data_IF_039180650161
#
_entry.id   IF_039180650161
#
_cell.length_a   1.000
_cell.length_b   1.000
_cell.length_c   1.000
_cell.angle_alpha   90.00
_cell.angle_beta   90.00
_cell.angle_gamma   90.00
#
_symmetry.space_group_name_H-M   'P 1'
#
loop_
_entity.id
_entity.type
_entity.pdbx_description
1 polymer ?
#
# COMPACT_ATOMS: atom_id res chain seq x y z
N UNK A 1 -7.04 -15.72 -5.10
CA UNK A 1 -8.59 -15.26 -4.84
C UNK A 1 -9.34 -14.45 -4.18
N UNK A 2 -10.13 -13.59 -4.82
CA UNK A 2 -10.47 -12.69 -3.81
C UNK A 2 -12.54 -13.32 -3.64
N UNK A 3 -12.57 -14.75 -2.48
CA UNK A 3 -13.62 -15.17 -2.49
C UNK A 3 -13.72 -14.98 -0.59
N UNK A 4 -14.88 -14.37 -0.34
CA UNK A 4 -15.06 -14.26 0.69
C UNK A 4 -15.39 -15.44 1.55
N UNK A 5 -15.28 -16.74 0.96
CA UNK A 5 -15.19 -18.09 1.63
C UNK A 5 -13.65 -18.69 1.93
N UNK A 6 -13.07 -18.12 1.44
CA UNK A 6 -11.80 -18.69 2.36
C UNK A 6 -10.90 -17.50 3.31
N UNK A 7 -11.97 -16.78 3.89
CA UNK A 7 -11.80 -15.87 5.08
C UNK A 7 -12.79 -16.71 5.89
N UNK A 8 -13.99 -17.43 5.63
CA UNK A 8 -14.58 -17.86 6.85
C UNK A 8 -13.88 -18.90 8.08
N UNK A 9 -13.59 -18.25 8.97
CA UNK A 9 -13.75 -18.17 10.62
C UNK A 9 -14.35 -19.49 11.21
N UNK A 10 -15.77 -20.02 10.58
CA UNK A 10 -16.33 -21.40 11.31
C UNK A 10 -16.41 -22.28 10.23
N UNK A 11 -16.44 -23.49 10.22
CA UNK A 11 -16.81 -24.46 9.23
C UNK A 11 -18.53 -24.28 8.67
N UNK A 12 -19.40 -23.25 9.68
CA UNK A 12 -20.36 -23.39 9.57
C UNK A 12 -20.87 -22.35 8.44
N UNK A 13 -19.83 -21.06 8.57
CA UNK A 13 -19.83 -20.66 7.49
C UNK A 13 -19.30 -20.49 5.93
N UNK A 14 -18.54 -21.43 6.24
CA UNK A 14 -17.53 -21.85 4.83
C UNK A 14 -18.50 -22.81 4.32
N UNK A 15 -19.55 -23.73 4.65
CA UNK A 15 -20.16 -24.61 4.25
C UNK A 15 -21.00 -23.70 3.48
N UNK A 16 -21.87 -22.69 4.39
CA UNK A 16 -22.73 -21.83 3.53
C UNK A 16 -21.95 -21.20 2.43
N UNK A 17 -21.40 -20.61 2.39
CA UNK A 17 -20.17 -19.83 1.47
C UNK A 17 -20.41 -20.68 0.42
N UNK A 18 -19.59 -22.21 0.59
CA UNK A 18 -19.12 -23.11 -0.22
C UNK A 18 -20.79 -23.39 -1.15
N UNK A 19 -21.87 -23.52 -0.62
CA UNK A 19 -23.48 -23.50 -1.30
C UNK A 19 -23.22 -22.77 -1.99
N UNK A 20 -23.05 -21.32 -2.25
CA UNK A 20 -22.82 -20.30 -2.86
C UNK A 20 -22.02 -20.28 -3.88
N UNK A 21 -20.77 -20.96 -3.63
CA UNK A 21 -19.84 -21.26 -4.90
C UNK A 21 -20.20 -22.11 -6.11
N UNK A 22 -20.94 -23.55 -5.43
CA UNK A 22 -21.75 -24.11 -6.23
C UNK A 22 -22.17 -23.23 -7.62
N UNK A 23 -23.03 -22.29 -7.37
CA UNK A 23 -23.76 -21.63 -8.12
C UNK A 23 -23.03 -21.14 -9.13
N UNK A 24 -21.31 -20.77 -8.67
CA UNK A 24 -20.96 -20.32 -9.84
C UNK A 24 -20.22 -21.17 -11.10
N UNK A 25 -20.55 -22.23 -10.99
CA UNK A 25 -20.01 -23.42 -11.67
C UNK A 25 -19.02 -24.74 -11.40
N UNK A 26 -19.49 -26.34 -11.96
CA UNK A 26 -19.16 -27.32 -11.60
C UNK A 26 -17.28 -27.36 -11.38
N UNK A 27 -16.61 -26.62 -12.50
CA UNK A 27 -15.24 -26.64 -12.84
C UNK A 27 -14.86 -25.71 -11.57
N UNK A 28 -15.30 -24.61 -11.14
CA UNK A 28 -14.97 -23.67 -10.31
C UNK A 28 -14.50 -24.17 -9.11
N UNK A 29 -15.53 -25.32 -8.61
CA UNK A 29 -15.77 -25.79 -7.07
C UNK A 29 -14.97 -26.66 -7.28
N UNK A 30 -14.84 -27.26 -8.70
CA UNK A 30 -13.75 -28.99 -8.60
C UNK A 30 -12.12 -28.07 -8.66
N UNK A 31 -12.24 -27.37 -9.11
CA UNK A 31 -10.68 -26.74 -8.69
C UNK A 31 -10.65 -26.45 -7.38
N UNK A 32 -10.83 -25.89 -6.41
CA UNK A 32 -11.29 -25.32 -5.13
C UNK A 32 -10.92 -26.78 -4.24
N UNK A 33 -11.54 -27.59 -4.60
CA UNK A 33 -11.90 -29.11 -3.81
C UNK A 33 -10.19 -29.69 -4.08
N UNK A 34 -9.90 -29.74 -5.65
CA UNK A 34 -8.47 -29.95 -6.00
C UNK A 34 -7.43 -29.36 -4.95
N UNK A 35 -7.74 -28.41 -4.35
CA UNK A 35 -6.53 -27.39 -3.97
C UNK A 35 -6.26 -27.84 -2.47
N UNK A 36 -7.42 -28.15 -1.89
CA UNK A 36 -7.25 -28.90 -0.51
C UNK A 36 -8.11 -27.77 0.52
N UNK A 37 -8.88 -27.86 1.20
CA UNK A 37 -9.60 -26.98 2.08
C UNK A 37 -8.63 -26.35 3.38
N UNK A 38 -8.02 -27.26 3.98
CA UNK A 38 -6.51 -26.77 4.44
C UNK A 38 -5.57 -25.76 4.05
N UNK A 39 -5.35 -25.56 2.80
CA UNK A 39 -4.53 -24.51 2.30
C UNK A 39 -5.31 -23.16 1.89
N UNK A 40 -6.97 -22.93 1.65
CA UNK A 40 -7.34 -21.95 1.59
C UNK A 40 -8.13 -21.50 2.09
N UNK A 41 -8.79 -22.20 3.15
CA UNK A 41 -10.00 -21.63 4.41
C UNK A 41 -9.20 -21.62 5.60
N UNK A 42 -9.41 -20.38 6.21
CA UNK A 42 -9.07 -20.15 7.52
C UNK A 42 -9.41 -20.97 8.80
N UNK A 43 -10.81 -21.50 8.59
CA UNK A 43 -11.20 -22.75 9.59
C UNK A 43 -10.76 -23.92 9.54
N UNK A 44 -10.06 -23.95 8.75
CA UNK A 44 -9.84 -25.44 8.30
C UNK A 44 -8.16 -25.58 8.03
N UNK A 45 -7.44 -24.28 8.64
CA UNK A 45 -6.06 -24.23 8.28
C UNK A 45 -4.91 -24.84 9.17
N UNK A 46 -5.53 -24.59 10.68
CA UNK A 46 -4.78 -25.39 11.74
C UNK A 46 -4.31 -24.44 12.17
N UNK A 47 -4.28 -23.54 12.25
CA UNK A 47 -3.28 -21.81 12.58
C UNK A 47 -2.22 -22.17 11.47
N UNK A 48 -1.90 -22.43 10.50
CA UNK A 48 -0.85 -22.30 9.49
C UNK A 48 -1.26 -21.44 8.45
N UNK A 49 -0.69 -20.43 8.30
CA UNK A 49 -1.24 -19.08 7.46
C UNK A 49 -0.70 -19.19 6.26
N UNK A 50 -1.18 -20.21 5.26
CA UNK A 50 -0.41 -19.80 3.72
C UNK A 50 -0.82 -18.37 3.13
N UNK A 51 0.28 -18.10 2.35
CA UNK A 51 0.87 -16.80 1.45
C UNK A 51 0.13 -15.56 1.38
N UNK A 52 -1.30 -15.85 1.05
CA UNK A 52 -2.35 -15.19 0.81
C UNK A 52 -2.82 -14.43 1.92
N UNK A 53 -3.12 -15.01 2.90
CA UNK A 53 -3.44 -15.17 4.11
C UNK A 53 -2.84 -13.69 5.46
N UNK A 54 -1.67 -14.14 5.37
CA UNK A 54 -0.59 -13.40 6.63
C UNK A 54 0.47 -12.30 6.05
N UNK A 55 0.54 -12.48 4.70
CA UNK A 55 1.76 -11.50 4.08
C UNK A 55 1.19 -10.14 3.96
N UNK A 56 0.46 -9.40 4.05
CA UNK A 56 0.18 -8.30 5.09
C UNK A 56 0.78 -7.27 3.71
N UNK A 57 -0.57 -6.82 2.91
CA UNK A 57 -0.95 -5.82 2.29
C UNK A 57 -0.08 -4.65 2.95
N UNK A 58 -0.02 -3.98 4.11
CA UNK A 58 0.49 -3.31 4.91
C UNK A 58 2.19 -3.69 4.69
N UNK A 59 2.82 -4.86 4.98
CA UNK A 59 4.11 -5.32 4.86
C UNK A 59 4.84 -5.05 3.29
N UNK A 60 3.94 -5.61 2.66
CA UNK A 60 4.29 -4.97 1.09
C UNK A 60 4.30 -3.27 0.79
N UNK A 61 3.36 -2.78 1.35
CA UNK A 61 3.27 -1.28 1.03
C UNK A 61 4.61 -0.99 2.10
N UNK A 62 4.56 -1.10 2.97
CA UNK A 62 5.78 -0.97 4.29
C UNK A 62 6.84 -1.17 3.15
N UNK A 63 7.85 -1.66 2.73
CA UNK A 63 8.52 -2.63 1.80
C UNK A 63 8.93 -1.65 0.82
N UNK A 64 7.53 -1.47 0.01
CA UNK A 64 7.49 -0.25 -1.46
C UNK A 64 7.89 1.23 -0.68
N UNK A 65 7.20 1.57 0.51
CA UNK A 65 7.53 2.87 1.03
C UNK A 65 8.80 2.77 1.74
N UNK A 66 9.87 1.92 2.20
CA UNK A 66 11.29 2.00 3.21
C UNK A 66 12.02 3.14 2.30
N UNK A 67 12.23 2.97 1.23
CA UNK A 67 13.48 3.74 0.40
C UNK A 67 12.56 5.69 0.39
N UNK A 68 11.24 5.81 0.39
CA UNK A 68 10.40 6.79 0.32
C UNK A 68 10.21 7.87 1.41
N UNK A 69 10.75 7.13 2.43
CA UNK A 69 10.71 7.58 3.99
C UNK A 69 10.77 8.95 4.07
N UNK A 70 12.55 9.41 3.16
CA UNK A 70 12.77 10.80 3.17
C UNK A 70 12.02 11.69 2.01
N UNK A 71 11.14 11.14 1.23
CA UNK A 71 10.26 12.06 0.21
C UNK A 71 9.33 12.56 1.04
N UNK A 72 8.82 14.56 0.57
CA UNK A 72 7.58 14.81 1.10
C UNK A 72 7.01 14.17 0.55
N UNK A 73 5.49 13.64 1.72
CA UNK A 73 4.37 13.10 1.50
C UNK A 73 3.68 13.01 -0.08
N UNK A 74 3.59 14.93 -0.18
CA UNK A 74 3.40 14.87 -1.17
C UNK A 74 3.76 14.29 -2.85
N UNK A 75 5.12 14.57 -2.68
CA UNK A 75 5.78 13.60 -3.65
C UNK A 75 4.91 11.75 -4.01
N UNK A 76 5.67 11.12 -2.88
CA UNK A 76 5.11 9.79 -2.84
C UNK A 76 3.68 9.88 -3.14
N UNK A 77 2.26 10.48 -2.69
CA UNK A 77 1.23 10.82 -2.70
C UNK A 77 0.98 10.82 -4.58
N UNK A 78 1.82 11.88 -4.92
CA UNK A 78 1.63 12.00 -6.71
C UNK A 78 2.28 10.93 -6.96
N UNK A 79 3.10 10.51 -6.58
CA UNK A 79 4.21 9.36 -7.32
C UNK A 79 3.17 8.39 -7.48
N UNK A 80 2.51 7.58 -6.23
CA UNK A 80 1.23 6.41 -6.52
C UNK A 80 0.53 6.60 -7.33
N UNK A 81 -0.27 7.94 -7.27
CA UNK A 81 -1.52 8.11 -7.45
C UNK A 81 -1.49 8.02 -9.22
N UNK A 82 -0.25 8.95 -10.23
CA UNK A 82 -0.26 8.45 -11.17
C UNK A 82 0.16 7.33 -11.64
N UNK A 83 0.95 6.46 -10.95
CA UNK A 83 1.52 5.19 -11.05
C UNK A 83 0.23 4.42 -11.01
N UNK A 84 -0.79 4.27 -9.93
CA UNK A 84 -1.76 3.82 -9.58
C UNK A 84 -2.85 3.63 -10.90
N UNK A 85 -3.46 5.29 -11.37
CA UNK A 85 -4.10 5.99 -12.31
C UNK A 85 -3.91 5.06 -13.93
N UNK A 86 -2.02 5.20 -14.44
CA UNK A 86 -1.75 4.70 -15.03
C UNK A 86 -2.29 2.94 -15.53
N UNK A 87 -1.64 2.55 -14.78
CA UNK A 87 -1.86 0.92 -14.05
C UNK A 87 -3.44 0.14 -14.56
N UNK A 88 -4.55 1.64 -13.66
CA UNK A 88 -5.73 0.95 -13.57
C UNK A 88 -6.41 1.20 -14.90
N UNK A 89 -6.09 2.81 -15.96
CA UNK A 89 -6.26 2.86 -17.02
C UNK A 89 -5.89 2.18 -17.83
N UNK A 90 -4.60 1.03 -18.23
CA UNK A 90 -3.99 0.13 -19.21
C UNK A 90 -5.02 -1.21 -18.55
N UNK A 91 -5.18 -1.56 -17.16
CA UNK A 91 -6.37 -2.47 -16.81
C UNK A 91 -7.49 -2.81 -17.22
N UNK A 92 -7.76 -1.13 -17.18
CA UNK A 92 -9.17 -1.08 -18.03
C UNK A 92 -9.60 -1.60 -19.44
N UNK A 93 -8.57 -0.85 -20.00
CA UNK A 93 -8.16 -1.35 -21.71
C UNK A 93 -8.22 -2.93 -21.93
N UNK A 94 -7.41 -3.39 -21.05
CA UNK A 94 -7.29 -4.50 -21.74
C UNK A 94 -8.93 -5.20 -21.18
N UNK A 95 -9.33 -5.25 -20.05
CA UNK A 95 -10.35 -5.37 -19.44
C UNK A 95 -11.49 -5.17 -21.14
N UNK A 96 -11.86 -4.22 -21.26
CA UNK A 96 -12.65 -3.77 -22.54
C UNK A 96 -12.96 -4.33 -23.59
N UNK A 97 -11.32 -4.85 -24.05
CA UNK A 97 -10.90 -5.70 -25.30
C UNK A 97 -11.48 -6.99 -24.63
N UNK A 98 -10.89 -7.80 -23.62
CA UNK A 98 -11.35 -9.10 -23.08
C UNK A 98 -13.36 -8.85 -23.33
N UNK A 99 -13.78 -8.23 -22.87
CA UNK A 99 -15.12 -8.00 -23.10
C UNK A 99 -15.96 -8.10 -24.37
N UNK A 100 -15.10 -7.07 -25.36
CA UNK A 100 -15.01 -6.99 -27.02
C UNK A 100 -15.28 -8.62 -27.32
N UNK A 101 -13.69 -9.09 -27.38
CA UNK A 101 -13.96 -9.94 -27.98
C UNK A 101 -14.18 -11.37 -27.27
N UNK A 102 -15.32 -11.76 -27.25
CA UNK A 102 -16.45 -12.68 -26.83
C UNK A 102 -15.90 -13.33 -26.56
N UNK A 103 -15.08 -13.96 -25.64
CA UNK A 103 -14.44 -15.20 -24.63
C UNK A 103 -15.94 -15.24 -24.04
N UNK A 104 -16.45 -16.56 -24.34
CA UNK A 104 -17.35 -17.10 -23.60
C UNK A 104 -17.27 -17.18 -21.99
N UNK A 105 -17.05 -16.85 -21.16
CA UNK A 105 -17.24 -16.57 -19.58
C UNK A 105 -18.62 -17.09 -19.53
N UNK A 106 -18.56 -18.32 -17.87
CA UNK A 106 -19.65 -18.12 -17.59
C UNK A 106 -20.90 -17.47 -17.39
N UNK A 107 -21.75 -16.98 -17.35
CA UNK A 107 -23.16 -16.51 -16.71
C UNK A 107 -23.03 -15.74 -15.55
N UNK A 108 -22.87 -16.14 -14.89
CA UNK A 108 -22.46 -15.71 -13.46
C UNK A 108 -21.19 -14.17 -13.58
N UNK A 109 -19.66 -15.05 -14.14
CA UNK A 109 -18.62 -14.61 -14.28
C UNK A 109 -19.29 -12.70 -15.35
N UNK A 110 -19.99 -13.37 -16.54
CA UNK A 110 -20.14 -12.02 -17.25
C UNK A 110 -21.45 -11.16 -16.52
N UNK A 111 -21.96 -11.27 -15.74
CA UNK A 111 -23.28 -10.80 -14.98
C UNK A 111 -22.59 -9.91 -13.88
N UNK A 112 -21.51 -10.12 -13.11
CA UNK A 112 -20.72 -9.72 -12.15
C UNK A 112 -19.54 -8.36 -12.76
N UNK A 113 -19.03 -8.54 -14.07
CA UNK A 113 -18.36 -7.99 -14.82
C UNK A 113 -18.76 -7.01 -15.15
N UNK A 114 -20.28 -7.04 -15.88
CA UNK A 114 -21.44 -5.95 -16.81
C UNK A 114 -22.02 -5.21 -14.91
N UNK A 115 -21.94 -6.09 -13.91
CA UNK A 115 -22.47 -4.97 -12.62
C UNK A 115 -21.32 -3.99 -11.96
N UNK A 116 -20.31 -4.88 -12.45
CA UNK A 116 -19.03 -3.46 -11.98
C UNK A 116 -18.75 -2.57 -12.77
N UNK A 117 -19.04 -2.97 -14.04
CA UNK A 117 -18.61 -1.88 -15.37
C UNK A 117 -20.30 -1.11 -15.16
N UNK A 118 -21.03 -1.24 -14.56
CA UNK A 118 -22.35 0.22 -14.58
C UNK A 118 -21.73 0.57 -13.35
N UNK A 119 -21.01 -0.09 -12.21
CA UNK A 119 -21.12 0.65 -11.01
C UNK A 119 -19.94 2.05 -11.23
N UNK A 120 -19.18 1.36 -12.12
CA UNK A 120 -17.99 2.16 -12.80
C UNK A 120 -17.87 3.35 -13.49
N UNK A 121 -19.66 3.16 -13.85
CA UNK A 121 -19.59 4.14 -15.19
C UNK A 121 -20.12 5.80 -14.50
N UNK A 122 -20.39 6.16 -13.19
CA UNK A 122 -19.99 7.25 -13.04
C UNK A 122 -18.43 7.96 -12.09
N UNK A 123 -17.53 6.82 -12.81
CA UNK A 123 -16.40 6.86 -11.76
C UNK A 123 -15.23 7.72 -12.87
N UNK A 124 -15.65 9.05 -12.98
CA UNK A 124 -14.52 9.63 -13.70
C UNK A 124 -13.04 9.66 -13.39
N UNK A 125 -11.99 9.04 -13.72
CA UNK A 125 -10.36 9.54 -13.09
C UNK A 125 -9.79 10.31 -14.09
N UNK A 126 -9.82 11.46 -14.17
CA UNK A 126 -9.14 12.51 -14.81
C UNK A 126 -7.89 12.64 -14.86
N UNK A 127 -6.76 12.18 -15.54
CA UNK A 127 -5.78 12.73 -15.74
C UNK A 127 -5.08 14.32 -15.35
N UNK A 128 -4.99 14.83 -14.68
CA UNK A 128 -4.66 15.67 -14.22
C UNK A 128 -3.19 16.51 -14.55
N UNK A 129 -2.89 16.71 -15.72
CA UNK A 129 -1.81 16.95 -16.01
C UNK A 129 -0.99 18.02 -14.81
N UNK A 130 0.50 18.22 -15.19
CA UNK A 130 1.25 19.14 -13.71
C UNK A 130 1.09 20.74 -13.96
N UNK A 131 0.63 21.34 -14.94
CA UNK A 131 0.40 22.45 -15.56
C UNK A 131 -0.81 22.79 -14.59
N UNK A 132 -0.56 24.09 -13.53
CA UNK A 132 -1.83 24.87 -12.94
C UNK A 132 -1.76 24.05 -11.49
N UNK A 133 -1.22 23.25 -11.34
CA UNK A 133 -1.28 22.95 -10.08
C UNK A 133 -0.75 23.87 -9.05
N UNK A 134 -0.96 24.57 -7.72
CA UNK A 134 -0.38 25.41 -6.55
C UNK A 134 0.39 24.68 -5.58
N UNK A 135 1.52 25.20 -5.76
CA UNK A 135 2.48 24.34 -5.23
C UNK A 135 2.20 24.75 -3.79
N UNK A 136 1.17 23.86 -2.85
CA UNK A 136 1.21 23.15 -1.62
C UNK A 136 2.18 23.69 -0.75
N UNK A 137 2.11 24.74 -0.02
CA UNK A 137 3.14 25.05 1.03
C UNK A 137 2.79 23.99 1.79
N UNK A 138 3.58 23.48 2.41
CA UNK A 138 3.65 22.41 3.56
C UNK A 138 2.48 23.02 4.64
N UNK A 139 1.60 21.38 4.80
CA UNK A 139 0.70 21.84 6.05
C UNK A 139 1.76 21.37 7.32
N UNK A 140 2.10 21.66 7.79
CA UNK A 140 2.74 21.47 9.30
C UNK A 140 1.93 20.88 10.09
N UNK A 141 2.39 19.76 10.46
CA UNK A 141 1.62 19.03 11.78
C UNK A 141 2.55 18.82 12.73
N UNK A 142 1.48 18.48 13.85
CA UNK A 142 2.51 18.31 15.28
C UNK A 142 3.93 17.64 15.12
N UNK A 143 3.87 16.40 14.35
CA UNK A 143 4.98 15.75 14.21
C UNK A 143 6.32 16.69 13.89
N UNK A 144 6.24 17.74 12.74
CA UNK A 144 6.95 18.62 12.00
C UNK A 144 7.45 19.46 13.18
N UNK A 145 6.85 19.32 14.53
CA UNK A 145 6.90 20.66 15.60
C UNK A 145 8.43 19.29 16.39
N UNK A 146 9.43 19.93 16.03
CA UNK A 146 10.64 19.52 17.31
C UNK A 146 10.14 20.45 18.20
N UNK A 147 9.67 19.38 19.62
CA UNK A 147 10.15 19.83 20.58
C UNK A 147 11.84 21.14 20.90
N UNK A 148 11.44 22.30 21.47
CA UNK A 148 12.07 23.06 21.66
C UNK A 148 13.42 22.35 22.06
N UNK A 149 14.50 21.68 21.49
CA UNK A 149 15.29 20.94 22.42
C UNK A 149 16.25 22.14 23.22
N UNK A 150 16.35 21.96 24.35
CA UNK A 150 17.17 22.73 25.60
C UNK A 150 18.16 23.24 25.05
N UNK A 151 18.75 24.03 25.32
CA UNK A 151 19.69 24.94 24.62
C UNK A 151 21.17 24.23 24.73
N UNK A 152 21.36 24.07 23.21
CA UNK A 152 22.60 23.18 22.91
C UNK A 152 23.76 23.37 23.88
N UNK A 153 24.42 22.39 24.54
CA UNK A 153 25.35 22.65 25.73
C UNK A 153 26.52 21.51 24.69
N UNK A 154 27.92 22.44 25.55
CA UNK A 154 29.06 21.75 24.48
C UNK A 154 29.49 20.24 25.14
N UNK A 155 29.72 19.65 23.92
CA UNK A 155 30.03 18.04 24.43
C UNK A 155 30.92 18.13 25.21
N UNK A 156 31.96 18.50 25.59
CA UNK A 156 33.45 18.63 25.58
C UNK A 156 32.92 18.87 27.82
N UNK A 157 32.41 20.82 27.54
CA UNK A 157 32.67 21.01 29.01
C UNK A 157 31.23 21.02 29.70
N UNK A 158 30.01 20.79 28.89
CA UNK A 158 29.02 20.81 29.24
C UNK A 158 27.85 21.95 29.45
N UNK A 159 28.85 23.36 28.99
CA UNK A 159 28.43 25.14 29.09
C UNK A 159 27.61 25.09 27.68
N UNK A 160 26.59 25.84 27.57
CA UNK A 160 26.25 27.15 26.83
C UNK A 160 26.95 28.10 26.08
N UNK A 161 26.86 28.63 25.07
CA UNK A 161 27.05 29.65 24.77
C UNK A 161 28.17 29.05 23.44
N UNK A 162 28.91 27.95 23.54
CA UNK A 162 29.93 27.54 22.32
C UNK A 162 29.73 26.21 21.73
N UNK A 163 30.08 26.05 20.87
CA UNK A 163 30.44 24.33 20.14
C UNK A 163 31.52 24.11 20.40
N UNK A 164 31.66 22.66 20.76
CA UNK A 164 32.40 21.83 20.70
C UNK A 164 33.89 22.49 20.21
N UNK A 165 34.10 22.30 18.54
CA UNK A 165 35.30 23.46 18.18
C UNK A 165 35.69 24.82 18.85
N UNK A 166 35.01 25.25 19.43
CA UNK A 166 35.14 27.07 20.22
C UNK A 166 35.74 26.46 21.43
N UNK A 167 35.37 25.07 22.00
CA UNK A 167 35.72 25.18 23.74
C UNK A 167 36.66 25.52 24.21
N UNK A 168 37.16 26.34 25.24
CA UNK A 168 38.51 26.40 25.76
C UNK A 168 39.37 24.94 26.28
N UNK A 169 38.33 24.11 26.33
CA UNK A 169 38.91 22.77 26.85
C UNK A 169 39.20 21.46 25.44
N UNK A 170 39.11 22.35 24.42
CA UNK A 170 39.20 21.65 23.35
C UNK A 170 40.73 21.34 22.79
N UNK A 171 41.08 20.23 22.99
CA UNK A 171 42.53 19.61 22.41
C UNK A 171 42.80 19.55 21.26
N UNK A 172 43.53 20.88 20.56
CA UNK A 172 43.94 20.63 19.19
C UNK A 172 44.08 22.28 18.43
N UNK A 173 45.44 21.82 17.65
CA UNK A 173 46.33 22.89 17.33
C UNK A 173 45.79 24.45 17.34
N UNK A 174 46.41 25.20 17.58
CA UNK A 174 46.32 26.76 17.80
C UNK A 174 47.08 27.24 16.53
N UNK A 175 46.88 27.45 15.25
CA UNK A 175 46.88 27.87 13.93
C UNK A 175 47.35 29.49 13.88
N UNK A 176 48.11 29.80 14.81
CA UNK A 176 48.19 30.71 14.75
C UNK A 176 48.55 31.89 13.07
N UNK A 177 47.68 33.05 12.91
CA UNK A 177 48.13 33.80 11.91
C UNK A 177 48.97 34.60 11.64
N UNK A 178 49.71 34.72 10.84
CA UNK A 178 50.65 35.45 11.04
C UNK A 178 50.88 36.29 9.56
N UNK A 179 50.53 37.48 9.74
CA UNK A 179 50.63 38.38 8.80
C UNK A 179 51.06 37.71 7.27
#
# INVERSE_FOLDING_TARGET
MNCSTGYSRTEQEYNKNYQRLKEWGEAYTQWCDNIGVEIWVLAFDGGHCWEHMTTNFVECINSVLKGARNLPVTAIVRSTFYRLNELFTRKSAEAHELVRNRFTYSKFATKRVEESFRRAENIVVNRRTTKGIPKSTRYLNEMDSRDVRGPRRCTICGREGHSRSRCPHHAGPSSARGH
#
